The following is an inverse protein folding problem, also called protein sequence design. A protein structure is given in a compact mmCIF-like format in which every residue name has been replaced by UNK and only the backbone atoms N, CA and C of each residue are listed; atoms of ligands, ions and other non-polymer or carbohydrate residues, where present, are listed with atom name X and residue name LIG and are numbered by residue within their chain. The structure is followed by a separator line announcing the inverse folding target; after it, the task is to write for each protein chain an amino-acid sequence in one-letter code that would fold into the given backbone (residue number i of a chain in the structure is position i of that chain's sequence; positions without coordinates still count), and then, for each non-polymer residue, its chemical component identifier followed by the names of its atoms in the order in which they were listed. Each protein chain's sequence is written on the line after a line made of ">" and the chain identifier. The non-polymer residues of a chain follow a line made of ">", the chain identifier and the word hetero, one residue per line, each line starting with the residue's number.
data_IF_292828475992
#
_entry.id   IF_292828475992
#
_cell.length_a   1.000
_cell.length_b   1.000
_cell.length_c   1.000
_cell.angle_alpha   90.00
_cell.angle_beta   90.00
_cell.angle_gamma   90.00
#
_symmetry.space_group_name_H-M   'P 1'
#
loop_
_entity.id
_entity.type
_entity.pdbx_description
1 polymer ?
#
# COMPACT_ATOMS: atom_id res chain seq x y z
N UNK A 1 -9.12 1.01 37.71
CA UNK A 1 -8.36 1.76 37.01
C UNK A 1 -7.55 3.33 37.33
N UNK A 2 -8.34 4.18 37.03
CA UNK A 2 -8.48 5.57 37.26
C UNK A 2 -7.77 5.90 38.92
N UNK A 3 -8.33 6.10 39.63
CA UNK A 3 -8.19 5.70 41.04
C UNK A 3 -7.17 4.68 41.37
N UNK A 4 -6.73 3.71 40.69
CA UNK A 4 -5.71 2.95 41.63
C UNK A 4 -3.79 3.73 40.73
N UNK A 5 -4.02 4.34 39.63
CA UNK A 5 -3.15 4.97 39.10
C UNK A 5 -3.11 6.41 38.84
N UNK A 6 -3.76 7.00 40.32
CA UNK A 6 -3.59 7.95 40.60
C UNK A 6 -4.12 9.41 39.40
N UNK A 7 -4.93 9.02 38.46
CA UNK A 7 -4.79 9.94 37.53
C UNK A 7 -5.90 11.06 37.89
N UNK A 8 -5.92 12.25 37.32
CA UNK A 8 -7.02 13.22 38.04
C UNK A 8 -7.23 14.05 36.77
N UNK A 9 -6.52 13.72 35.80
CA UNK A 9 -7.62 14.14 34.08
C UNK A 9 -8.60 13.28 33.71
N UNK A 10 -9.03 12.19 34.37
CA UNK A 10 -9.92 10.93 33.76
C UNK A 10 -11.26 11.46 34.39
N UNK A 11 -12.62 11.51 33.46
CA UNK A 11 -13.81 11.39 34.15
C UNK A 11 -14.28 10.30 33.78
N UNK A 12 -14.82 9.36 34.74
CA UNK A 12 -15.75 8.47 34.52
C UNK A 12 -17.47 8.68 34.47
N UNK A 13 -17.70 8.37 33.22
CA UNK A 13 -19.33 9.01 33.74
C UNK A 13 -20.03 7.63 33.34
N UNK A 14 -21.20 7.03 34.12
CA UNK A 14 -22.17 6.08 33.41
C UNK A 14 -23.14 6.90 33.17
N UNK A 15 -23.15 6.94 31.93
CA UNK A 15 -24.23 7.42 30.98
C UNK A 15 -24.69 6.51 29.28
N UNK A 16 -25.57 6.38 28.90
CA UNK A 16 -26.08 6.19 27.50
C UNK A 16 -25.67 6.79 26.54
N UNK A 17 -24.90 6.26 25.65
CA UNK A 17 -23.96 6.51 24.94
C UNK A 17 -24.38 7.63 23.75
N UNK A 18 -25.91 7.47 23.72
CA UNK A 18 -26.93 7.99 22.41
C UNK A 18 -27.31 8.98 23.15
N UNK A 19 -26.98 9.46 24.39
CA UNK A 19 -27.57 10.80 25.44
C UNK A 19 -26.66 11.35 25.99
N UNK A 20 -25.49 10.85 26.37
CA UNK A 20 -24.90 11.66 26.78
C UNK A 20 -24.47 13.03 27.06
N UNK A 21 -23.75 13.76 27.92
CA UNK A 21 -23.26 15.08 27.85
C UNK A 21 -21.66 15.12 28.11
N UNK A 22 -21.21 16.24 27.30
CA UNK A 22 -19.53 16.32 27.62
C UNK A 22 -19.35 16.98 28.90
N UNK A 23 -18.90 17.17 30.04
CA UNK A 23 -18.72 17.71 31.30
C UNK A 23 -18.50 19.54 30.33
N UNK A 24 -19.12 20.04 31.17
CA UNK A 24 -19.40 22.01 30.92
C UNK A 24 -18.16 22.61 31.76
N UNK A 25 -17.15 21.61 32.35
CA UNK A 25 -16.41 22.19 32.66
C UNK A 25 -14.86 23.46 32.04
N UNK A 26 -15.63 24.72 32.03
CA UNK A 26 -15.23 25.90 30.52
C UNK A 26 -14.57 25.18 29.22
N UNK A 27 -15.26 23.91 28.81
CA UNK A 27 -14.74 23.53 27.16
C UNK A 27 -16.05 23.92 26.74
N UNK A 28 -15.45 24.06 25.29
CA UNK A 28 -16.87 24.17 24.15
C UNK A 28 -18.03 23.39 23.80
N UNK A 29 -18.08 22.26 24.46
CA UNK A 29 -18.54 20.86 24.63
C UNK A 29 -18.76 20.27 23.25
N UNK A 30 -17.07 20.30 22.67
CA UNK A 30 -16.78 19.72 21.97
C UNK A 30 -15.68 18.41 22.29
N UNK A 31 -15.46 17.24 21.58
CA UNK A 31 -14.10 16.48 21.93
C UNK A 31 -13.60 16.68 20.54
N UNK A 32 -11.71 16.55 20.62
CA UNK A 32 -11.07 16.19 19.66
C UNK A 32 -10.73 14.90 18.96
N UNK A 33 -10.82 13.82 20.47
CA UNK A 33 -10.82 13.05 19.55
C UNK A 33 -11.69 11.68 20.63
N UNK A 34 -13.03 10.81 19.33
CA UNK A 34 -13.58 9.72 20.44
C UNK A 34 -13.15 8.36 19.72
N UNK A 35 -13.09 7.60 20.70
CA UNK A 35 -12.71 6.40 20.64
C UNK A 35 -13.41 5.33 21.03
N UNK A 36 -14.14 4.60 20.09
CA UNK A 36 -15.19 3.13 20.09
C UNK A 36 -13.61 1.58 20.23
N UNK A 37 -13.29 0.99 21.15
CA UNK A 37 -12.60 -0.06 20.68
C UNK A 37 -13.84 -1.21 21.54
N UNK A 38 -14.08 -2.28 20.77
CA UNK A 38 -15.30 -3.13 21.02
C UNK A 38 -16.23 -2.70 21.58
N UNK A 39 -17.41 -1.57 21.04
CA UNK A 39 -18.55 -1.01 21.52
C UNK A 39 -19.99 -0.20 21.02
N UNK A 40 -19.38 -0.44 19.90
CA UNK A 40 -20.02 0.19 18.97
C UNK A 40 -20.87 -1.22 18.42
N UNK A 41 -20.35 -2.44 18.63
CA UNK A 41 -21.25 -3.68 18.30
C UNK A 41 -22.18 -4.11 18.98
N UNK A 42 -21.79 -3.22 20.77
CA UNK A 42 -22.81 -3.91 21.68
C UNK A 42 -23.51 -2.50 21.96
N UNK A 43 -23.53 -1.67 21.03
CA UNK A 43 -24.88 -0.80 21.34
C UNK A 43 -25.80 -1.16 20.34
N UNK A 44 -27.59 -1.30 21.02
CA UNK A 44 -28.41 -1.51 20.26
C UNK A 44 -28.85 -0.45 18.94
N UNK A 45 -29.39 0.94 19.62
CA UNK A 45 -29.19 1.75 18.85
C UNK A 45 -28.04 2.72 18.38
N UNK A 46 -27.34 1.57 17.76
CA UNK A 46 -26.01 2.10 16.99
C UNK A 46 -26.59 3.73 15.97
N UNK A 47 -27.41 3.75 15.48
CA UNK A 47 -28.00 4.86 14.63
C UNK A 47 -27.63 6.35 16.25
N UNK A 48 -28.62 6.27 17.07
CA UNK A 48 -29.00 7.10 17.98
C UNK A 48 -27.61 7.74 17.99
N UNK A 49 -26.59 6.41 18.57
CA UNK A 49 -25.06 7.01 19.16
C UNK A 49 -24.14 7.43 18.26
N UNK A 50 -24.48 6.93 16.34
CA UNK A 50 -23.50 7.17 15.85
C UNK A 50 -23.33 9.15 15.35
N UNK A 51 -25.14 9.39 15.31
CA UNK A 51 -25.83 10.68 15.01
C UNK A 51 -25.37 11.50 16.36
N UNK A 52 -25.11 11.38 17.45
CA UNK A 52 -24.69 11.78 18.78
C UNK A 52 -23.33 12.18 19.16
N UNK A 53 -22.31 11.22 18.84
CA UNK A 53 -21.15 11.19 18.50
C UNK A 53 -20.40 12.41 17.28
N UNK A 54 -21.65 12.10 16.40
CA UNK A 54 -21.34 13.37 15.19
C UNK A 54 -21.53 14.50 15.83
N UNK A 55 -22.38 14.86 16.78
CA UNK A 55 -22.83 16.40 17.15
C UNK A 55 -21.57 16.94 17.91
N UNK A 56 -21.20 15.86 19.05
CA UNK A 56 -19.96 16.11 19.69
C UNK A 56 -18.64 16.08 19.49
N UNK A 57 -18.50 15.80 18.23
CA UNK A 57 -17.15 15.50 17.44
C UNK A 57 -16.90 17.03 17.10
N UNK A 58 -15.31 17.51 17.50
CA UNK A 58 -14.96 18.85 17.15
C UNK A 58 -15.19 19.28 15.24
N UNK A 59 -15.86 19.98 15.00
CA UNK A 59 -15.50 20.02 13.56
C UNK A 59 -14.72 20.24 13.10
N UNK A 60 -14.12 20.03 11.47
CA UNK A 60 -13.08 20.25 10.54
C UNK A 60 -12.09 19.45 11.24
N UNK A 61 -11.41 19.58 12.74
CA UNK A 61 -10.51 18.71 13.18
C UNK A 61 -10.67 17.40 14.24
N UNK A 62 -11.87 17.07 14.41
CA UNK A 62 -12.23 16.08 15.29
C UNK A 62 -11.93 14.74 14.76
N UNK A 63 -11.36 14.15 15.33
CA UNK A 63 -11.56 12.49 14.51
C UNK A 63 -12.22 11.41 15.30
N UNK A 64 -12.64 10.61 14.95
CA UNK A 64 -13.56 9.52 15.44
C UNK A 64 -12.69 7.89 15.03
N UNK A 65 -12.26 7.38 16.11
CA UNK A 65 -11.74 6.12 15.70
C UNK A 65 -12.76 4.93 16.67
N UNK A 66 -12.35 3.95 15.35
CA UNK A 66 -13.40 2.54 15.31
C UNK A 66 -12.11 1.17 15.64
N UNK A 67 -12.53 0.83 16.71
CA UNK A 67 -12.02 -0.68 16.31
C UNK A 67 -12.83 -1.75 16.62
N UNK A 68 -14.08 -2.56 15.55
CA UNK A 68 -14.56 -3.58 16.33
C UNK A 68 -14.64 -4.25 14.98
N UNK A 69 -15.81 -5.33 15.79
CA UNK A 69 -16.18 -6.63 14.69
C UNK A 69 -17.22 -6.30 13.65
N UNK A 70 -17.22 -7.26 12.66
CA UNK A 70 -18.12 -7.23 11.72
C UNK A 70 -18.71 -8.26 10.95
N UNK A 71 -19.33 -7.76 9.91
CA UNK A 71 -19.83 -8.88 9.27
C UNK A 71 -20.58 -7.81 8.08
N UNK A 72 -19.85 -8.49 6.59
CA UNK A 72 -19.87 -7.74 5.31
C UNK A 72 -21.28 -7.71 4.89
N UNK A 73 -21.82 -6.54 4.30
CA UNK A 73 -22.96 -6.26 3.38
C UNK A 73 -22.38 -6.80 2.34
N UNK A 74 -23.45 -7.84 1.67
CA UNK A 74 -22.97 -8.77 0.64
C UNK A 74 -23.72 -8.09 -1.03
N UNK A 75 -24.22 -6.75 -0.83
CA UNK A 75 -24.76 -5.73 -1.66
C UNK A 75 -23.51 -4.32 -1.48
N UNK A 76 -23.16 -4.36 -0.96
CA UNK A 76 -22.06 -3.46 -0.79
C UNK A 76 -21.43 -3.69 -2.57
N UNK A 77 -21.09 -3.19 -2.78
CA UNK A 77 -19.66 -3.01 -3.85
C UNK A 77 -19.18 -1.68 -3.16
N UNK A 78 -17.68 -2.11 -2.74
CA UNK A 78 -17.03 -1.69 -1.99
C UNK A 78 -16.20 -0.49 -3.49
N UNK A 79 -16.23 -1.13 -4.82
CA UNK A 79 -15.78 -0.88 -5.86
C UNK A 79 -16.34 0.51 -6.77
N UNK A 80 -17.60 0.66 -6.25
CA UNK A 80 -18.31 1.82 -7.78
C UNK A 80 -18.11 2.90 -7.67
N UNK A 81 -16.35 3.73 -6.54
CA UNK A 81 -16.30 5.06 -6.92
C UNK A 81 -14.59 4.61 -6.74
N UNK A 82 -13.53 5.29 -7.43
CA UNK A 82 -12.11 5.29 -7.34
C UNK A 82 -12.14 6.31 -5.78
N UNK A 83 -12.84 7.19 -4.95
CA UNK A 83 -12.78 6.59 -3.87
C UNK A 83 -13.59 5.64 -2.63
N UNK A 84 -13.90 5.00 -3.03
CA UNK A 84 -14.10 3.26 -2.17
C UNK A 84 -12.77 2.47 -2.28
N UNK A 85 -11.37 3.08 -2.60
CA UNK A 85 -10.28 2.18 -2.38
C UNK A 85 -9.81 1.99 -1.08
N UNK A 86 -10.43 3.19 -0.68
CA UNK A 86 -9.90 2.80 1.22
C UNK A 86 -10.27 1.50 2.13
N UNK A 87 -9.83 0.51 2.07
CA UNK A 87 -10.88 -0.59 2.72
C UNK A 87 -11.85 -1.43 1.66
N UNK A 88 -11.43 -1.96 0.47
CA UNK A 88 -11.59 -2.78 -0.59
C UNK A 88 -11.48 -4.07 0.10
N UNK A 89 -10.19 -3.96 -0.06
CA UNK A 89 -9.68 -5.54 0.26
C UNK A 89 -9.71 -6.01 2.14
N UNK A 90 -10.41 -7.28 1.96
CA UNK A 90 -10.77 -8.50 2.53
C UNK A 90 -11.94 -7.52 3.37
N UNK A 91 -12.31 -6.65 2.97
CA UNK A 91 -14.12 -6.49 3.19
C UNK A 91 -14.90 -7.48 3.21
N UNK A 92 -15.01 -8.08 2.18
CA UNK A 92 -16.04 -9.08 2.01
C UNK A 92 -15.94 -10.44 2.44
N UNK A 93 -16.81 -11.07 3.97
CA UNK A 93 -17.31 -12.43 4.46
C UNK A 93 -17.57 -13.02 3.33
N UNK A 94 -17.07 -14.22 3.19
CA UNK A 94 -18.19 -15.54 2.90
C UNK A 94 -19.68 -15.22 3.21
N UNK A 95 -20.29 -16.27 2.82
CA UNK A 95 -22.21 -16.38 3.01
C UNK A 95 -21.97 -16.90 4.50
N UNK A 96 -21.41 -18.32 4.02
CA UNK A 96 -20.82 -18.97 5.62
C UNK A 96 -20.41 -18.18 6.98
N UNK A 97 -19.36 -17.06 6.75
CA UNK A 97 -18.96 -16.74 7.59
C UNK A 97 -19.76 -15.76 8.70
N UNK A 98 -20.60 -15.07 7.66
CA UNK A 98 -21.77 -13.97 7.79
C UNK A 98 -22.44 -14.78 8.48
N UNK A 99 -23.50 -15.49 8.14
CA UNK A 99 -24.16 -15.77 8.85
C UNK A 99 -23.47 -16.90 10.44
N UNK A 100 -22.79 -17.46 10.12
CA UNK A 100 -22.44 -17.97 11.68
C UNK A 100 -21.56 -17.08 12.38
N UNK A 101 -20.87 -16.00 12.15
CA UNK A 101 -21.02 -14.88 12.95
C UNK A 101 -22.00 -14.22 13.76
N UNK A 102 -22.92 -14.02 12.94
CA UNK A 102 -23.93 -13.53 13.37
C UNK A 102 -24.86 -13.88 14.06
N UNK A 103 -25.09 -15.66 14.59
CA UNK A 103 -25.53 -16.06 15.32
C UNK A 103 -24.59 -16.32 16.73
N UNK A 104 -23.14 -16.21 16.45
CA UNK A 104 -22.45 -16.21 17.14
C UNK A 104 -22.77 -15.39 18.26
N UNK A 105 -22.29 -13.97 18.12
CA UNK A 105 -22.36 -13.07 18.55
C UNK A 105 -24.19 -12.79 19.43
N UNK A 106 -25.44 -13.17 18.77
CA UNK A 106 -26.55 -13.67 19.06
C UNK A 106 -26.66 -13.98 20.87
N UNK A 107 -25.90 -14.80 20.53
CA UNK A 107 -25.61 -15.85 21.76
C UNK A 107 -25.67 -14.45 23.10
N UNK A 108 -24.35 -13.67 22.67
CA UNK A 108 -24.07 -12.87 23.86
C UNK A 108 -24.97 -11.83 23.61
N UNK A 109 -26.47 -11.60 23.45
CA UNK A 109 -27.33 -10.39 22.66
C UNK A 109 -26.30 -9.52 21.97
N UNK A 110 -25.55 -9.87 21.64
CA UNK A 110 -25.15 -8.91 20.67
C UNK A 110 -25.39 -8.91 19.00
N UNK A 111 -25.64 -7.99 18.42
CA UNK A 111 -26.59 -7.95 16.68
C UNK A 111 -25.01 -7.65 16.09
N UNK A 112 -24.95 -8.55 15.22
CA UNK A 112 -23.70 -7.55 13.94
C UNK A 112 -24.42 -7.58 13.04
N UNK A 113 -25.02 -6.90 12.81
CA UNK A 113 -25.60 -6.06 11.49
C UNK A 113 -24.86 -5.38 10.56
N UNK A 114 -24.83 -5.93 9.09
CA UNK A 114 -23.48 -5.13 7.72
C UNK A 114 -24.15 -3.24 7.71
N UNK A 115 -25.27 -3.24 8.20
CA UNK A 115 -25.15 -2.02 8.23
C UNK A 115 -25.19 -1.15 8.79
N UNK A 116 -24.66 -1.49 10.43
CA UNK A 116 -23.71 -0.47 11.33
C UNK A 116 -22.51 0.48 11.15
N UNK A 117 -21.43 -0.56 10.08
CA UNK A 117 -20.29 0.39 9.73
C UNK A 117 -20.82 1.08 8.04
N UNK A 118 -21.54 0.52 7.51
CA UNK A 118 -22.33 1.20 6.54
C UNK A 118 -22.67 2.85 7.05
N UNK A 119 -23.51 3.00 7.96
CA UNK A 119 -24.03 3.95 8.74
C UNK A 119 -22.62 5.09 9.19
N UNK A 120 -21.92 3.99 9.97
CA UNK A 120 -20.81 4.83 10.25
C UNK A 120 -20.24 5.77 8.86
N UNK A 121 -19.45 5.01 8.01
CA UNK A 121 -19.27 5.14 6.66
C UNK A 121 -19.97 6.15 5.63
N UNK A 122 -21.27 6.53 6.22
CA UNK A 122 -21.96 7.18 5.44
C UNK A 122 -21.95 8.56 6.26
N UNK A 123 -22.03 8.68 7.36
CA UNK A 123 -22.26 10.14 8.74
C UNK A 123 -20.27 11.05 8.77
N UNK A 124 -19.87 9.76 8.41
CA UNK A 124 -18.18 10.30 8.29
C UNK A 124 -17.64 9.99 7.18
N UNK A 125 -16.83 11.47 6.68
CA UNK A 125 -15.52 10.53 5.99
C UNK A 125 -14.61 9.89 6.31
N UNK A 126 -14.46 9.09 5.18
CA UNK A 126 -13.56 7.63 6.28
C UNK A 126 -11.65 8.30 5.83
N UNK A 127 -10.85 8.42 6.91
CA UNK A 127 -9.47 8.81 6.02
C UNK A 127 -8.70 7.79 6.51
N UNK A 128 -8.61 6.80 7.26
CA UNK A 128 -8.22 5.65 7.55
C UNK A 128 -9.02 4.24 7.87
N UNK A 129 -8.50 3.33 7.34
CA UNK A 129 -8.98 1.79 6.87
C UNK A 129 -8.08 0.42 7.30
N UNK A 130 -8.49 -0.21 8.12
CA UNK A 130 -7.93 -1.53 8.12
C UNK A 130 -9.25 -2.77 8.00
N UNK A 131 -8.79 -3.65 7.11
CA UNK A 131 -9.79 -4.63 7.15
C UNK A 131 -8.98 -5.93 7.99
N UNK A 132 -9.36 -6.65 8.80
CA UNK A 132 -8.66 -7.93 9.20
C UNK A 132 -9.27 -9.14 9.89
N UNK A 133 -8.82 -10.47 9.73
CA UNK A 133 -9.49 -11.46 10.93
C UNK A 133 -8.49 -11.75 11.71
N UNK A 134 -8.65 -12.04 12.89
CA UNK A 134 -8.68 -12.10 14.43
C UNK A 134 -8.38 -14.11 14.55
N UNK A 135 -7.38 -14.59 14.60
CA UNK A 135 -7.09 -15.92 14.82
C UNK A 135 -7.02 -16.93 16.09
N UNK A 136 -8.04 -16.66 16.93
CA UNK A 136 -8.62 -17.00 17.99
C UNK A 136 -8.39 -18.12 18.28
N UNK A 137 -9.14 -19.03 17.92
CA UNK A 137 -9.34 -20.58 18.28
C UNK A 137 -8.65 -21.71 17.94
N UNK A 138 -8.35 -21.46 16.27
CA UNK A 138 -7.53 -22.32 15.83
C UNK A 138 -7.68 -21.97 14.55
N UNK A 139 -5.93 -21.22 14.28
CA UNK A 139 -5.54 -20.56 13.60
C UNK A 139 -5.63 -20.44 11.96
N UNK A 140 -6.54 -21.17 11.35
CA UNK A 140 -7.51 -21.23 9.85
C UNK A 140 -8.84 -22.08 9.61
N UNK A 141 -9.44 -22.06 10.53
CA UNK A 141 -10.59 -22.52 10.54
C UNK A 141 -11.91 -21.65 10.76
N UNK A 142 -11.45 -20.79 12.42
CA UNK A 142 -12.42 -19.88 13.09
C UNK A 142 -11.86 -18.45 13.20
N UNK A 143 -11.90 -17.65 12.05
CA UNK A 143 -11.29 -16.13 11.65
C UNK A 143 -12.70 -15.09 11.96
N UNK A 144 -12.56 -14.21 13.17
CA UNK A 144 -13.32 -13.46 13.40
C UNK A 144 -12.86 -12.15 12.11
N UNK A 145 -13.65 -11.72 11.58
CA UNK A 145 -13.57 -10.18 10.76
C UNK A 145 -13.76 -8.78 11.91
N UNK A 146 -12.82 -8.34 12.07
CA UNK A 146 -12.72 -7.06 12.64
C UNK A 146 -11.86 -6.10 11.77
N UNK A 147 -12.70 -5.05 11.76
CA UNK A 147 -11.50 -3.61 11.33
C UNK A 147 -11.42 -2.32 12.21
N UNK A 148 -10.26 -1.74 12.28
CA UNK A 148 -9.89 -0.77 12.45
C UNK A 148 -10.01 0.43 11.81
N UNK A 149 -10.86 1.62 12.24
CA UNK A 149 -11.46 2.88 11.12
C UNK A 149 -11.00 3.75 11.91
N UNK A 150 -10.64 5.10 10.90
CA UNK A 150 -10.47 6.21 11.73
C UNK A 150 -11.24 7.44 10.21
N UNK A 151 -11.89 8.00 10.74
CA UNK A 151 -12.67 9.17 10.14
C UNK A 151 -13.23 10.40 10.70
N UNK A 152 -13.33 11.22 9.79
CA UNK A 152 -13.62 12.76 10.10
C UNK A 152 -15.33 12.99 10.27
N UNK A 153 -15.77 14.33 10.24
CA UNK A 153 -16.89 15.38 9.76
C UNK A 153 -16.92 15.57 8.31
N UNK A 154 -17.27 15.45 7.62
CA UNK A 154 -17.60 15.79 6.12
C UNK A 154 -17.34 17.33 6.52
N UNK A 155 -16.89 18.03 5.40
CA UNK A 155 -16.95 19.93 5.33
C UNK A 155 -18.51 20.07 5.19
N UNK A 156 -18.46 21.00 6.03
CA UNK A 156 -20.30 22.18 6.11
C UNK A 156 -20.56 22.20 5.13
N UNK A 157 -21.34 21.32 3.77
CA UNK A 157 -21.88 21.61 2.50
C UNK A 157 -22.58 23.14 3.20
N UNK A 158 -22.16 24.01 2.31
CA UNK A 158 -23.16 25.23 2.18
C UNK A 158 -24.21 24.88 1.28
N UNK A 159 -25.66 24.31 1.84
CA UNK A 159 -26.78 24.04 0.90
C UNK A 159 -27.72 23.26 1.36
N UNK A 160 -28.45 23.74 1.49
CA UNK A 160 -30.02 22.96 2.24
C UNK A 160 -29.97 21.43 2.26
N UNK A 161 -31.12 20.77 2.99
CA UNK A 161 -31.26 19.21 2.94
C UNK A 161 -32.06 18.71 2.12
N UNK A 162 -31.06 17.82 1.02
CA UNK A 162 -32.02 17.45 0.29
C UNK A 162 -30.84 16.32 -1.07
N UNK A 163 -29.82 17.28 -1.44
CA UNK A 163 -28.26 16.64 -2.25
C UNK A 163 -26.97 16.03 -1.29
N UNK A 164 -27.48 14.91 -0.54
CA UNK A 164 -25.94 14.39 -0.40
C UNK A 164 -25.79 13.52 -1.21
N UNK A 165 -25.04 13.72 -2.28
CA UNK A 165 -24.54 13.15 -3.16
C UNK A 165 -23.24 12.37 -3.04
N UNK A 166 -22.76 11.08 -3.42
CA UNK A 166 -21.74 10.22 -2.53
C UNK A 166 -20.14 10.71 -3.11
N UNK A 167 -20.28 11.58 -3.48
CA UNK A 167 -19.03 12.46 -3.84
C UNK A 167 -18.22 13.14 -2.88
N UNK A 168 -17.29 12.81 -2.25
CA UNK A 168 -16.37 13.56 -1.31
C UNK A 168 -15.86 14.49 -1.81
N UNK A 169 -16.20 15.92 -1.74
CA UNK A 169 -16.11 17.27 -2.28
C UNK A 169 -15.05 17.91 -1.13
N UNK A 170 -13.91 18.13 -1.08
CA UNK A 170 -13.08 19.56 -0.99
C UNK A 170 -12.25 20.15 -1.77
N UNK A 171 -12.68 21.28 -1.14
CA UNK A 171 -11.90 22.56 -2.33
C UNK A 171 -10.99 22.95 -1.79
N UNK A 172 -9.40 23.06 -3.23
CA UNK A 172 -7.87 23.50 -2.71
C UNK A 172 -8.21 24.79 -3.13
N UNK A 173 -7.84 25.60 -1.64
CA UNK A 173 -7.40 27.22 -2.71
C UNK A 173 -5.92 27.08 -2.78
N UNK A 174 -6.19 27.25 -4.33
CA UNK A 174 -4.69 27.72 -4.99
C UNK A 174 -4.52 29.04 -4.75
N UNK A 175 -2.99 29.73 -4.34
CA UNK A 175 -2.50 30.81 -4.97
C UNK A 175 -3.38 31.23 -6.44
N UNK A 176 -3.47 33.05 -6.60
CA UNK A 176 -4.13 33.22 -7.58
C UNK A 176 -2.99 33.22 -8.82
N UNK A 177 -3.05 33.15 -10.17
CA UNK A 177 -2.16 33.48 -11.13
C UNK A 177 -2.97 33.51 -11.89
N UNK A 178 -3.29 34.36 -13.03
CA UNK A 178 -3.90 34.54 -14.40
C UNK A 178 -4.51 34.07 -15.09
N UNK A 179 -5.93 33.32 -15.12
CA UNK A 179 -6.01 32.27 -16.55
C UNK A 179 -5.94 33.06 -17.60
N UNK A 180 -5.91 31.70 -18.80
CA UNK A 180 -5.88 32.34 -20.13
C UNK A 180 -6.86 30.90 -20.28
N UNK A 181 -7.93 31.07 -20.92
CA UNK A 181 -9.27 30.01 -21.20
C UNK A 181 -8.94 29.29 -22.26
N UNK A 182 -9.31 28.33 -22.37
CA UNK A 182 -10.04 28.02 -23.65
C UNK A 182 -11.56 27.83 -23.98
N UNK A 183 -11.89 28.17 -24.98
CA UNK A 183 -13.06 28.38 -25.50
C UNK A 183 -13.92 26.82 -25.96
N UNK A 184 -15.57 27.08 -25.65
CA UNK A 184 -16.65 25.76 -26.07
C UNK A 184 -15.82 24.84 -26.99
N UNK A 185 -16.49 23.76 -27.14
CA UNK A 185 -16.49 23.06 -28.35
C UNK A 185 -17.76 22.34 -28.34
N UNK A 186 -18.35 22.34 -29.30
CA UNK A 186 -19.57 21.66 -29.52
C UNK A 186 -19.89 20.17 -29.94
N UNK A 187 -21.04 19.68 -29.67
CA UNK A 187 -21.05 18.04 -29.46
C UNK A 187 -21.23 17.48 -31.29
N UNK A 188 -21.10 16.34 -31.38
CA UNK A 188 -21.05 16.30 -32.82
C UNK A 188 -22.12 15.06 -33.11
N UNK A 189 -22.63 15.02 -34.38
CA UNK A 189 -23.42 14.27 -35.07
C UNK A 189 -22.79 13.15 -36.03
N UNK A 190 -23.20 12.21 -35.87
CA UNK A 190 -23.13 10.87 -37.05
C UNK A 190 -22.75 10.64 -38.29
N UNK A 191 -21.90 10.60 -39.03
CA UNK A 191 -21.55 9.90 -39.99
C UNK A 191 -19.95 9.29 -40.30
N UNK A 192 -19.76 8.27 -41.15
CA UNK A 192 -19.33 6.64 -41.15
C UNK A 192 -18.46 7.33 -42.26
N UNK A 193 -17.03 7.41 -41.97
CA UNK A 193 -16.12 6.99 -43.22
C UNK A 193 -14.50 7.27 -42.81
N UNK A 194 -13.87 6.32 -43.44
CA UNK A 194 -12.58 6.84 -44.09
C UNK A 194 -11.17 6.71 -42.68
N UNK A 195 -10.20 5.69 -42.92
CA UNK A 195 -9.15 6.16 -42.57
C UNK A 195 -8.45 7.00 -42.93
N UNK A 196 -7.69 7.87 -41.96
CA UNK A 196 -6.70 8.68 -42.59
C UNK A 196 -5.57 8.93 -41.32
N UNK A 197 -4.50 8.94 -41.17
CA UNK A 197 -3.25 9.20 -40.41
C UNK A 197 -3.47 10.76 -40.07
N UNK A 198 -3.59 10.88 -38.69
CA UNK A 198 -3.32 11.77 -38.13
C UNK A 198 -3.06 11.37 -36.47
N UNK A 199 -2.16 12.19 -36.21
CA UNK A 199 -1.22 12.11 -34.59
C UNK A 199 -2.38 12.69 -33.41
N UNK A 200 -3.22 11.54 -33.13
CA UNK A 200 -4.00 11.85 -32.19
C UNK A 200 -3.31 11.30 -30.65
N UNK A 201 -3.40 13.10 -29.92
CA UNK A 201 -2.90 13.39 -28.56
C UNK A 201 -4.06 12.32 -28.28
N UNK A 202 -3.61 11.20 -27.22
CA UNK A 202 -4.41 10.35 -26.16
C UNK A 202 -4.75 11.75 -25.24
N UNK A 203 -5.98 12.27 -25.03
CA UNK A 203 -6.37 12.94 -24.42
C UNK A 203 -7.36 12.03 -23.31
N UNK A 204 -6.32 11.02 -22.53
CA UNK A 204 -7.17 10.80 -21.56
C UNK A 204 -7.70 12.03 -20.58
N UNK A 205 -9.03 11.54 -20.76
CA UNK A 205 -10.24 12.24 -19.61
C UNK A 205 -10.25 11.37 -18.59
N UNK A 206 -9.29 11.98 -17.42
CA UNK A 206 -9.31 11.15 -16.18
C UNK A 206 -10.62 11.98 -15.69
N UNK A 207 -12.06 12.02 -15.54
CA UNK A 207 -12.55 11.95 -14.27
C UNK A 207 -12.39 11.63 -13.18
N UNK A 208 -11.70 12.65 -12.62
CA UNK A 208 -11.72 12.63 -10.98
C UNK A 208 -12.43 12.99 -10.80
N UNK A 209 -13.08 11.53 -9.88
CA UNK A 209 -14.03 11.48 -8.75
C UNK A 209 -12.74 11.45 -7.32
N UNK A 210 -12.91 12.93 -7.09
CA UNK A 210 -12.00 12.78 -5.68
C UNK A 210 -12.46 12.06 -4.35
N UNK A 211 -11.74 11.21 -4.33
CA UNK A 211 -11.63 10.80 -2.85
C UNK A 211 -10.57 11.73 -2.00
N UNK A 212 -11.04 12.13 -1.15
CA UNK A 212 -10.60 13.06 0.11
C UNK A 212 -9.46 12.84 0.30
N UNK A 213 -8.11 13.33 -0.38
CA UNK A 213 -6.72 12.50 0.46
C UNK A 213 -6.50 13.56 1.74
N UNK A 214 -6.21 12.72 3.14
CA UNK A 214 -5.49 13.67 3.95
C UNK A 214 -5.14 14.85 4.28
N UNK A 215 -6.07 16.26 4.65
CA UNK A 215 -5.47 17.48 4.96
C UNK A 215 -3.54 17.37 4.84
N UNK A 216 -3.20 18.05 3.86
CA UNK A 216 -1.55 17.94 3.61
C UNK A 216 -1.02 18.85 3.76
N UNK A 217 -0.49 17.24 5.18
CA UNK A 217 0.56 17.99 6.33
C UNK A 217 1.66 17.66 4.84
N UNK A 218 1.86 18.40 4.54
CA UNK A 218 3.33 18.97 3.50
C UNK A 218 3.91 17.38 2.88
N UNK A 219 3.29 16.52 1.50
CA UNK A 219 4.06 15.54 1.21
C UNK A 219 2.92 14.60 -0.10
N UNK A 220 3.70 13.38 -0.34
CA UNK A 220 3.45 12.93 -1.49
C UNK A 220 1.75 12.78 -1.40
N UNK A 221 1.34 12.18 -2.50
CA UNK A 221 0.19 12.37 -2.77
C UNK A 221 -0.04 10.67 -3.61
N UNK A 222 -0.85 9.93 -2.64
CA UNK A 222 -1.22 8.43 -2.81
C UNK A 222 -2.53 8.66 -4.07
N UNK A 223 -2.68 8.82 -5.26
CA UNK A 223 -3.63 8.56 -6.15
C UNK A 223 -4.38 7.13 -5.45
N UNK A 224 -6.12 7.08 -5.24
CA UNK A 224 -6.96 5.96 -4.93
C UNK A 224 -6.80 4.98 -6.52
N UNK A 225 -6.57 3.91 -5.91
CA UNK A 225 -6.88 2.92 -6.83
C UNK A 225 -7.56 1.56 -6.03
N UNK A 226 -8.51 0.71 -7.18
CA UNK A 226 -9.85 0.39 -6.85
C UNK A 226 -8.63 -1.36 -6.84
N UNK A 227 -8.04 -2.18 -5.26
CA UNK A 227 -7.41 -3.42 -5.03
C UNK A 227 -8.14 -4.70 -5.71
N UNK A 228 -9.42 -5.09 -6.12
CA UNK A 228 -9.84 -5.42 -6.71
C UNK A 228 -10.10 -5.57 -8.19
N UNK A 229 -9.86 -4.45 -9.05
CA UNK A 229 -9.85 -5.04 -10.22
C UNK A 229 -9.06 -6.50 -10.84
N UNK A 230 -9.57 -6.73 -11.98
CA UNK A 230 -9.29 -7.93 -12.41
C UNK A 230 -7.30 -8.10 -12.75
N UNK A 231 -7.12 -6.67 -13.33
CA UNK A 231 -5.70 -6.40 -13.60
C UNK A 231 -4.96 -6.55 -12.70
N UNK A 232 -4.91 -6.29 -11.21
CA UNK A 232 -4.35 -6.33 -10.64
C UNK A 232 -4.19 -7.61 -9.65
N UNK A 233 -4.81 -8.92 -10.45
CA UNK A 233 -5.06 -10.26 -9.80
C UNK A 233 -4.04 -10.66 -9.96
N UNK A 234 -3.28 -10.42 -10.78
CA UNK A 234 -1.40 -10.66 -10.98
C UNK A 234 -0.29 -10.81 -10.16
N UNK A 235 -0.72 -9.74 -9.62
CA UNK A 235 0.27 -9.31 -8.60
C UNK A 235 -0.05 -9.43 -7.15
N UNK A 236 0.35 -10.48 -6.57
CA UNK A 236 0.38 -10.25 -5.18
C UNK A 236 1.49 -10.11 -4.32
N UNK A 237 2.18 -9.60 -4.47
CA UNK A 237 3.09 -9.12 -4.03
C UNK A 237 4.26 -8.21 -4.62
N UNK A 238 4.83 -7.45 -4.52
CA UNK A 238 5.99 -6.59 -5.13
C UNK A 238 7.21 -7.34 -5.66
N UNK A 239 7.83 -6.56 -6.97
CA UNK A 239 8.35 -7.56 -7.92
C UNK A 239 9.79 -7.12 -7.28
N UNK A 240 10.18 -5.77 -7.02
CA UNK A 240 11.65 -5.76 -6.71
C UNK A 240 11.72 -5.27 -5.31
N UNK A 241 12.58 -5.64 -4.45
CA UNK A 241 12.79 -5.27 -2.93
C UNK A 241 13.78 -3.49 -3.21
N UNK A 242 14.85 -3.86 -4.15
CA UNK A 242 15.18 -2.80 -4.59
C UNK A 242 15.74 -2.68 -6.47
N UNK A 243 15.75 -1.18 -6.50
CA UNK A 243 16.36 -1.07 -7.62
C UNK A 243 17.53 -1.13 -8.53
N UNK A 244 17.89 -2.11 -9.69
CA UNK A 244 19.40 -2.71 -10.17
C UNK A 244 20.14 -1.62 -10.62
N UNK A 245 19.25 -0.85 -11.38
CA UNK A 245 19.80 0.47 -11.72
C UNK A 245 20.73 1.58 -11.37
N UNK A 246 21.71 1.92 -11.66
CA UNK A 246 22.72 2.96 -10.92
C UNK A 246 22.06 4.34 -11.44
N UNK A 247 21.63 5.28 -10.54
CA UNK A 247 20.66 6.27 -10.42
C UNK A 247 21.69 7.40 -10.99
N UNK A 248 23.34 7.15 -10.67
CA UNK A 248 23.93 8.18 -10.79
C UNK A 248 24.20 8.36 -12.45
N UNK A 249 24.29 7.43 -12.99
CA UNK A 249 23.92 7.23 -14.62
C UNK A 249 22.84 8.05 -15.50
N UNK A 250 21.58 7.97 -14.64
CA UNK A 250 20.91 8.32 -14.69
C UNK A 250 20.81 10.32 -14.69
N UNK A 251 21.04 10.67 -13.40
CA UNK A 251 21.22 11.85 -13.08
C UNK A 251 22.24 12.55 -13.65
N UNK A 252 23.68 11.84 -14.19
CA UNK A 252 24.52 12.51 -15.56
C UNK A 252 23.65 12.87 -16.40
N UNK A 253 22.95 12.02 -17.17
CA UNK A 253 22.52 12.42 -18.51
C UNK A 253 21.07 13.33 -18.65
N UNK A 254 20.33 12.90 -17.48
CA UNK A 254 18.94 13.59 -17.34
C UNK A 254 19.01 15.17 -16.98
N UNK A 255 20.21 15.69 -16.48
CA UNK A 255 20.65 17.26 -15.98
C UNK A 255 19.11 17.70 -15.46
N UNK A 256 18.82 17.10 -14.10
CA UNK A 256 17.40 17.56 -13.98
C UNK A 256 17.73 18.73 -12.84
N UNK A 257 16.64 20.01 -13.63
CA UNK A 257 16.57 20.79 -12.73
C UNK A 257 15.23 21.19 -12.27
N UNK A 258 15.48 22.18 -11.39
CA UNK A 258 14.49 22.78 -9.84
C UNK A 258 13.06 23.18 -10.97
N UNK A 259 12.00 22.64 -10.62
CA UNK A 259 11.08 22.91 -11.59
C UNK A 259 10.19 21.82 -12.38
N UNK A 260 11.46 21.02 -12.58
CA UNK A 260 11.40 19.95 -13.62
C UNK A 260 10.15 18.86 -13.06
N UNK A 261 9.58 18.00 -14.22
CA UNK A 261 8.31 16.84 -14.29
C UNK A 261 8.86 15.72 -14.58
N UNK A 262 8.96 14.61 -13.85
CA UNK A 262 9.26 13.35 -14.00
C UNK A 262 8.48 12.64 -13.66
N UNK A 263 7.89 11.92 -15.21
CA UNK A 263 7.05 10.75 -15.24
C UNK A 263 8.12 9.21 -15.26
N UNK A 264 8.04 8.45 -13.78
CA UNK A 264 9.07 7.49 -13.43
C UNK A 264 8.02 6.11 -13.38
N UNK A 265 8.52 4.99 -13.63
CA UNK A 265 8.22 3.80 -13.24
C UNK A 265 8.43 3.08 -11.89
N UNK A 266 7.45 3.20 -11.03
CA UNK A 266 7.67 3.43 -9.83
C UNK A 266 8.99 1.99 -9.06
N UNK A 267 8.97 1.04 -10.09
CA UNK A 267 10.15 0.02 -9.18
C UNK A 267 10.23 -0.29 -7.42
N UNK A 268 11.30 -0.03 -7.39
CA UNK A 268 11.47 -0.18 -5.86
C UNK A 268 11.31 1.10 -5.20
N UNK A 269 11.62 2.34 -6.47
CA UNK A 269 11.25 3.52 -5.34
C UNK A 269 12.73 4.16 -5.05
N UNK A 270 13.91 3.49 -5.63
CA UNK A 270 15.04 4.27 -5.54
C UNK A 270 15.66 5.03 -5.56
N UNK A 271 15.90 5.21 -7.16
CA UNK A 271 15.72 5.90 -8.30
C UNK A 271 15.07 7.37 -8.08
N UNK A 272 14.12 7.36 -7.59
CA UNK A 272 13.12 7.90 -7.96
C UNK A 272 13.31 8.99 -6.57
N UNK A 273 13.82 8.64 -5.50
CA UNK A 273 14.76 9.14 -4.15
C UNK A 273 15.55 9.48 -4.30
N UNK A 274 17.05 8.88 -5.34
CA UNK A 274 17.87 9.50 -5.49
C UNK A 274 17.95 10.81 -6.14
N UNK A 275 16.93 11.16 -7.16
CA UNK A 275 16.61 11.95 -8.16
C UNK A 275 15.97 13.33 -7.27
N UNK A 276 14.62 12.51 -6.30
CA UNK A 276 14.82 13.98 -5.26
C UNK A 276 16.05 14.47 -3.88
N UNK A 277 16.69 13.55 -4.00
CA UNK A 277 17.43 14.10 -3.18
C UNK A 277 18.93 14.81 -3.90
N UNK A 278 19.36 14.42 -5.04
CA UNK A 278 19.97 14.80 -5.87
C UNK A 278 19.74 16.82 -6.22
N UNK A 279 18.23 17.04 -6.46
CA UNK A 279 17.50 18.12 -6.91
C UNK A 279 16.33 18.43 -6.45
N UNK A 280 16.79 19.73 -5.46
CA UNK A 280 15.21 20.32 -5.36
C UNK A 280 14.02 20.49 -6.11
N UNK A 281 13.29 20.63 -5.50
CA UNK A 281 11.59 21.08 -5.86
C UNK A 281 11.10 20.51 -7.25
N UNK A 282 11.41 19.04 -7.84
CA UNK A 282 11.16 17.92 -8.19
C UNK A 282 9.16 17.95 -8.68
N UNK A 283 9.11 17.71 -9.25
CA UNK A 283 7.32 16.94 -9.30
C UNK A 283 7.40 15.84 -9.99
N UNK A 284 7.55 14.51 -9.15
CA UNK A 284 8.02 13.48 -9.48
C UNK A 284 6.43 12.15 -9.18
N UNK A 285 5.92 11.84 -10.49
CA UNK A 285 5.10 10.85 -10.64
C UNK A 285 5.58 9.18 -11.34
N UNK A 286 5.43 8.61 -9.80
CA UNK A 286 5.30 7.11 -9.62
C UNK A 286 4.39 6.24 -10.14
N UNK A 287 4.49 6.08 -11.37
CA UNK A 287 3.61 4.56 -12.01
C UNK A 287 4.27 3.58 -11.70
N UNK A 288 3.57 2.87 -11.75
CA UNK A 288 3.24 0.98 -11.77
C UNK A 288 2.11 0.22 -11.82
N UNK A 289 2.02 -0.71 -12.65
CA UNK A 289 1.34 -1.38 -13.35
C UNK A 289 1.10 -2.16 -11.96
N UNK A 290 1.85 -2.72 -10.68
CA UNK A 290 1.78 -3.77 -9.83
C UNK A 290 2.05 -2.98 -8.78
N UNK A 291 0.74 -2.72 -7.51
CA UNK A 291 0.61 -1.38 -6.89
C UNK A 291 1.18 -1.81 -5.49
N UNK A 292 1.80 -2.58 -5.68
CA UNK A 292 2.63 -3.61 -4.25
C UNK A 292 3.82 -2.76 -4.65
N UNK A 293 4.31 -2.18 -5.71
CA UNK A 293 5.77 -1.57 -5.90
C UNK A 293 5.82 0.09 -5.39
N UNK A 294 4.56 0.64 -5.25
CA UNK A 294 4.16 1.79 -4.15
C UNK A 294 3.80 1.83 -3.60
N UNK A 295 3.35 0.24 -2.93
CA UNK A 295 3.04 0.58 -1.48
C UNK A 295 4.87 0.11 -0.78
N UNK A 296 5.78 -0.14 -1.65
CA UNK A 296 7.42 0.26 -1.12
C UNK A 296 7.67 1.21 -1.31
N UNK A 297 7.56 2.00 -2.20
CA UNK A 297 7.78 3.68 -1.91
C UNK A 297 7.03 4.54 -0.75
N UNK A 298 6.08 3.95 -0.82
CA UNK A 298 4.68 4.76 0.47
C UNK A 298 5.56 4.60 1.36
N UNK A 299 6.18 2.86 1.87
CA UNK A 299 6.81 2.82 3.12
C UNK A 299 7.95 3.23 3.36
N UNK A 300 9.28 3.59 2.13
CA UNK A 300 10.36 3.76 2.42
C UNK A 300 10.16 5.36 2.72
N UNK A 301 8.92 6.00 2.12
CA UNK A 301 8.67 7.45 2.53
C UNK A 301 8.39 7.82 3.31
N UNK A 302 7.40 6.84 4.56
CA UNK A 302 6.86 6.91 5.59
C UNK A 302 8.13 6.65 6.43
N UNK A 303 8.88 6.05 6.76
CA UNK A 303 10.10 5.37 7.28
C UNK A 303 10.99 6.82 6.99
N UNK A 304 11.07 7.23 6.17
CA UNK A 304 12.46 8.54 5.78
C UNK A 304 11.49 9.82 6.69
N UNK A 305 10.12 9.81 6.86
CA UNK A 305 9.66 10.60 8.31
C UNK A 305 9.70 10.37 9.58
N UNK A 306 9.78 9.24 9.56
CA UNK A 306 9.68 8.97 10.51
C UNK A 306 10.01 8.04 11.70
N UNK A 307 11.58 7.62 10.90
CA UNK A 307 12.48 6.65 11.67
C UNK A 307 13.98 7.21 11.70
N UNK A 308 14.88 7.26 12.85
CA UNK A 308 15.99 7.28 12.49
C UNK A 308 16.68 6.85 11.65
N UNK A 309 17.81 7.11 10.86
CA UNK A 309 18.45 6.09 10.31
C UNK A 309 19.02 5.13 10.40
N UNK A 310 19.56 4.76 11.98
CA UNK A 310 19.52 3.38 12.01
C UNK A 310 18.87 2.21 11.93
N UNK A 311 17.54 2.86 12.12
CA UNK A 311 16.30 2.30 12.02
C UNK A 311 15.70 1.89 10.78
N UNK A 312 15.65 2.87 9.72
CA UNK A 312 15.53 3.06 8.55
C UNK A 312 16.81 2.02 7.42
N UNK A 313 17.83 2.25 7.80
CA UNK A 313 18.91 1.14 7.21
C UNK A 313 19.09 -0.26 7.83
N UNK A 314 18.26 -0.42 9.28
CA UNK A 314 17.84 -1.90 9.69
C UNK A 314 16.51 -2.32 8.33
N UNK A 315 16.17 -1.42 8.35
CA UNK A 315 14.74 -1.73 7.61
C UNK A 315 15.40 -2.05 5.92
N UNK A 316 15.97 -0.88 5.56
CA UNK A 316 15.87 -0.93 3.96
C UNK A 316 17.35 -1.13 3.59
N UNK A 317 18.58 -1.32 4.63
CA UNK A 317 19.92 -1.82 4.17
C UNK A 317 20.34 -2.94 4.49
N UNK A 318 19.52 -3.56 5.73
CA UNK A 318 19.84 -4.52 5.87
C UNK A 318 18.47 -5.50 5.63
N UNK A 319 17.27 -5.00 5.50
CA UNK A 319 16.10 -5.84 4.62
C UNK A 319 15.53 -6.31 5.97
N UNK A 320 15.86 -6.05 7.75
CA UNK A 320 15.51 -6.56 8.49
C UNK A 320 15.06 -5.34 9.81
N UNK A 321 14.06 -5.88 10.69
CA UNK A 321 13.55 -5.32 11.60
C UNK A 321 13.11 -6.10 12.44
N UNK A 322 13.09 -5.91 13.90
CA UNK A 322 12.45 -7.09 14.62
C UNK A 322 11.07 -7.10 14.72
N UNK A 323 10.60 -5.55 15.15
CA UNK A 323 9.44 -5.41 15.67
C UNK A 323 8.48 -4.45 14.14
N UNK A 324 8.48 -4.68 12.85
CA UNK A 324 8.32 -4.10 12.09
C UNK A 324 6.50 -3.81 11.83
N UNK A 325 5.99 -5.05 13.07
CA UNK A 325 4.00 -5.36 12.60
C UNK A 325 3.77 -4.21 14.02
N UNK A 326 4.44 -3.31 14.56
CA UNK A 326 4.42 -2.68 15.76
C UNK A 326 5.20 -1.31 15.46
N UNK A 327 6.34 -1.42 15.12
CA UNK A 327 6.50 -0.02 13.97
C UNK A 327 5.75 0.44 12.89
N UNK A 328 4.97 -0.36 12.33
CA UNK A 328 4.08 -0.08 11.34
C UNK A 328 2.57 0.83 11.88
N UNK A 329 2.12 -0.25 12.52
CA UNK A 329 0.91 0.12 13.64
C UNK A 329 1.05 1.29 14.29
N UNK A 330 2.33 1.90 15.07
CA UNK A 330 2.39 3.27 15.91
C UNK A 330 3.56 4.01 15.00
N UNK A 331 3.73 4.10 14.28
CA UNK A 331 5.27 4.95 13.83
C UNK A 331 4.86 5.49 12.00
N UNK A 332 4.56 4.15 11.30
CA UNK A 332 4.50 4.21 9.85
C UNK A 332 3.13 4.54 9.39
N UNK A 333 1.34 4.02 10.06
CA UNK A 333 0.65 4.12 9.67
C UNK A 333 0.33 5.08 9.02
N UNK A 334 0.37 6.40 9.71
CA UNK A 334 -0.07 7.59 9.97
C UNK A 334 -0.01 8.05 8.23
N UNK A 335 1.34 7.69 7.74
CA UNK A 335 1.71 8.20 6.64
C UNK A 335 1.82 7.26 5.29
N UNK A 336 0.59 6.30 5.64
CA UNK A 336 0.83 5.41 4.18
C UNK A 336 -0.57 5.36 4.19
N UNK A 337 -1.00 5.26 2.97
CA UNK A 337 -2.31 4.97 2.04
C UNK A 337 -3.16 4.14 3.06
N UNK A 338 -4.44 4.01 3.29
CA UNK A 338 -5.10 2.69 4.10
C UNK A 338 -4.54 1.21 3.46
N UNK A 339 -4.37 1.55 1.58
CA UNK A 339 -4.56 -0.02 1.25
C UNK A 339 -2.64 -0.11 1.22
N UNK A 340 -2.36 0.86 1.33
CA UNK A 340 -0.51 0.30 1.66
C UNK A 340 -0.22 -0.04 3.23
N UNK A 341 -0.73 0.75 4.10
CA UNK A 341 -0.80 -0.15 5.52
C UNK A 341 -1.50 -1.23 5.51
N UNK A 342 -2.75 -1.88 4.91
CA UNK A 342 -3.11 -3.12 4.89
C UNK A 342 -2.51 -4.18 4.27
N UNK A 343 -2.03 -4.04 3.08
CA UNK A 343 -0.84 -4.84 2.67
C UNK A 343 0.42 -5.05 3.38
N UNK A 344 0.71 -3.56 4.06
CA UNK A 344 1.73 -4.16 4.92
C UNK A 344 1.82 -4.65 6.52
N UNK A 345 0.50 -4.78 6.52
CA UNK A 345 -0.07 -5.35 7.94
C UNK A 345 -0.64 -7.01 7.54
N UNK A 346 -0.70 -7.24 6.30
CA UNK A 346 -0.95 -8.59 6.16
C UNK A 346 0.43 -9.28 5.50
N UNK A 347 1.60 -8.65 5.96
CA UNK A 347 2.88 -8.81 5.19
C UNK A 347 4.02 -8.59 5.61
N UNK A 348 3.44 -8.96 7.11
CA UNK A 348 4.40 -8.11 8.30
C UNK A 348 5.87 -8.86 8.81
N UNK A 349 5.62 -10.14 8.03
CA UNK A 349 6.56 -10.83 8.28
C UNK A 349 8.09 -10.76 7.08
N UNK A 350 7.89 -9.71 6.05
CA UNK A 350 8.71 -9.58 4.83
C UNK A 350 10.15 -8.77 5.50
N UNK A 351 10.25 -8.36 6.99
CA UNK A 351 11.30 -7.84 7.18
C UNK A 351 12.29 -8.81 8.88
N UNK A 352 11.48 -9.83 8.15
CA UNK A 352 12.17 -11.61 9.26
C UNK A 352 11.63 -11.45 10.72
N UNK A 353 10.43 -10.97 10.75
CA UNK A 353 9.87 -10.75 11.97
C UNK A 353 9.52 -12.50 12.55
N UNK A 354 9.55 -12.65 13.64
CA UNK A 354 9.64 -14.17 14.76
C UNK A 354 8.17 -14.91 14.31
N UNK A 355 8.41 -16.01 13.32
CA UNK A 355 7.16 -17.11 13.21
C UNK A 355 7.73 -18.32 12.11
N UNK A 356 6.76 -19.03 12.33
CA UNK A 356 6.74 -20.61 11.79
C UNK A 356 7.33 -21.03 10.61
N UNK A 357 7.05 -19.76 9.72
CA UNK A 357 8.26 -19.65 8.58
C UNK A 357 9.88 -19.31 8.42
N UNK A 358 10.01 -19.04 9.30
CA UNK A 358 11.62 -19.07 9.51
C UNK A 358 11.92 -20.21 9.82
N UNK A 359 11.24 -21.89 10.43
CA UNK A 359 11.86 -23.09 10.59
C UNK A 359 12.25 -23.60 9.04
N UNK A 360 11.24 -23.18 8.40
CA UNK A 360 11.11 -24.04 6.93
C UNK A 360 12.79 -23.13 5.89
N UNK A 361 12.93 -21.73 6.70
CA UNK A 361 13.65 -20.87 5.97
C UNK A 361 15.25 -21.37 6.11
N UNK A 362 15.37 -21.36 7.40
CA UNK A 362 16.69 -22.38 7.63
C UNK A 362 17.73 -23.23 7.24
N UNK A 363 17.18 -23.79 6.11
CA UNK A 363 18.29 -24.15 4.90
C UNK A 363 18.43 -23.30 3.62
N UNK A 364 17.43 -22.72 3.51
CA UNK A 364 17.50 -21.61 2.09
C UNK A 364 17.70 -19.89 2.03
N UNK A 365 18.22 -19.62 3.59
CA UNK A 365 18.38 -18.44 3.57
C UNK A 365 17.99 -17.35 4.57
N UNK A 366 18.02 -16.20 5.41
CA UNK A 366 17.56 -15.69 6.41
C UNK A 366 16.15 -14.84 5.56
N UNK A 367 15.34 -15.09 6.35
CA UNK A 367 14.04 -14.15 5.64
C UNK A 367 13.87 -12.63 6.29
N UNK A 368 13.93 -11.99 4.82
CA UNK A 368 14.48 -10.63 5.12
C UNK A 368 13.89 -9.95 3.68
N UNK A 369 13.64 -8.34 3.49
CA UNK A 369 12.62 -7.81 2.85
C UNK A 369 13.24 -8.14 1.07
N UNK A 370 14.37 -8.67 0.88
CA UNK A 370 15.01 -8.94 -0.08
C UNK A 370 15.05 -10.83 -0.60
N UNK A 371 14.96 -11.56 0.28
CA UNK A 371 14.12 -12.56 0.12
C UNK A 371 12.97 -12.85 -0.14
N UNK A 372 12.12 -11.94 0.15
CA UNK A 372 10.49 -12.22 -0.02
C UNK A 372 10.32 -11.37 -0.86
N UNK A 373 8.94 -11.22 -1.58
CA UNK A 373 8.63 -10.84 -2.91
C UNK A 373 8.85 -11.60 -4.05
N UNK A 374 9.19 -11.30 -5.70
CA UNK A 374 8.55 -12.36 -6.72
C UNK A 374 10.17 -12.01 -6.46
N UNK A 375 11.12 -11.25 -6.60
CA UNK A 375 12.81 -11.11 -7.12
C UNK A 375 13.67 -11.88 -6.04
N UNK A 376 12.88 -11.88 -4.81
CA UNK A 376 13.01 -12.64 -3.37
C UNK A 376 13.10 -14.49 -3.81
N UNK A 377 12.55 -14.71 -4.69
CA UNK A 377 11.90 -16.23 -5.18
C UNK A 377 13.38 -16.59 -6.04
N UNK A 378 13.38 -15.77 -7.26
CA UNK A 378 14.67 -15.84 -7.98
C UNK A 378 16.38 -15.74 -7.24
N UNK A 379 16.28 -14.68 -6.00
CA UNK A 379 17.59 -14.62 -5.90
C UNK A 379 17.70 -16.03 -4.28
N UNK A 380 16.50 -16.54 -4.29
CA UNK A 380 16.87 -18.15 -3.10
C UNK A 380 16.92 -19.22 -4.03
N UNK A 381 16.70 -18.96 -5.21
CA UNK A 381 17.22 -20.33 -6.59
C UNK A 381 18.24 -20.17 -6.64
N UNK A 382 18.43 -18.71 -7.12
CA UNK A 382 20.00 -18.32 -7.61
C UNK A 382 20.89 -18.92 -6.54
N UNK A 383 20.93 -18.29 -5.20
CA UNK A 383 21.47 -18.94 -3.92
C UNK A 383 21.55 -20.53 -4.19
N UNK A 384 20.52 -21.47 -3.94
CA UNK A 384 20.39 -22.98 -3.84
C UNK A 384 21.16 -23.38 -5.24
N UNK A 385 21.10 -22.57 -6.59
CA UNK A 385 21.85 -23.34 -7.16
C UNK A 385 22.92 -23.12 -7.81
N UNK A 386 23.79 -21.62 -7.00
CA UNK A 386 25.52 -21.00 -6.62
C UNK A 386 25.83 -22.35 -5.87
N UNK A 387 25.01 -22.76 -5.11
CA UNK A 387 25.72 -23.88 -3.59
C UNK A 387 25.98 -25.27 -4.24
N UNK A 388 24.84 -25.37 -4.71
CA UNK A 388 24.92 -26.86 -6.02
C UNK A 388 26.38 -26.82 -6.80
N UNK A 389 26.16 -25.49 -7.54
CA UNK A 389 27.56 -25.46 -8.85
C UNK A 389 28.91 -25.25 -7.83
N UNK A 390 28.76 -25.07 -6.32
CA UNK A 390 30.15 -25.11 -5.47
C UNK A 390 30.60 -23.16 -5.65
N UNK A 391 29.93 -22.47 -6.39
CA UNK A 391 30.29 -21.06 -6.52
C UNK A 391 29.82 -20.16 -5.40
N UNK A 392 28.89 -20.48 -4.61
CA UNK A 392 28.57 -19.24 -3.46
C UNK A 392 29.38 -18.95 -2.72
N UNK A 393 30.94 -19.56 -2.42
CA UNK A 393 31.63 -18.71 -1.58
C UNK A 393 32.25 -17.54 -2.66
N UNK A 394 32.60 -18.10 -3.93
CA UNK A 394 33.13 -17.40 -4.87
C UNK A 394 32.19 -15.40 -5.14
N UNK A 395 30.90 -16.18 -4.78
CA UNK A 395 30.16 -14.75 -5.31
C UNK A 395 30.19 -14.34 -3.88
N UNK A 396 30.10 -14.49 -2.81
CA UNK A 396 30.64 -13.84 -1.40
C UNK A 396 31.77 -13.04 -1.05
N UNK A 397 32.99 -13.98 -1.97
CA UNK A 397 33.93 -13.19 -2.07
C UNK A 397 34.14 -11.98 -3.05
N UNK A 398 33.35 -12.16 -3.97
CA UNK A 398 33.20 -11.06 -5.19
C UNK A 398 32.28 -9.73 -4.44
N UNK A 399 30.99 -10.17 -3.57
CA UNK A 399 30.61 -8.77 -2.70
C UNK A 399 31.56 -8.35 -1.89
N UNK A 400 32.56 -8.92 -1.16
CA UNK A 400 33.23 -8.18 -0.15
C UNK A 400 34.61 -7.76 -0.37
N UNK A 401 35.01 -8.06 -1.43
CA UNK A 401 36.15 -7.91 -2.40
C UNK A 401 36.59 -6.14 -2.37
N UNK A 402 37.68 -5.75 -2.04
CA UNK A 402 37.67 -4.03 -2.19
C UNK A 402 38.39 -3.87 -3.42
N UNK A 403 38.67 -4.99 -4.03
CA UNK A 403 39.43 -4.80 -5.30
C UNK A 403 38.38 -5.28 -6.80
N UNK A 404 38.64 -4.21 -7.79
CA UNK A 404 37.84 -4.66 -8.78
C UNK A 404 38.58 -5.83 -9.52
N UNK A 405 39.60 -5.90 -9.69
CA UNK A 405 40.46 -6.42 -10.26
C UNK A 405 40.55 -8.19 -9.93
N UNK A 406 40.30 -8.34 -8.64
CA UNK A 406 39.89 -9.27 -8.23
C UNK A 406 38.72 -10.02 -8.18
N UNK A 407 37.79 -9.11 -8.20
CA UNK A 407 35.89 -9.52 -8.35
C UNK A 407 36.01 -10.03 -10.11
N UNK A 408 36.40 -8.91 -10.74
CA UNK A 408 36.40 -9.73 -12.38
C UNK A 408 37.03 -10.56 -12.73
N UNK A 409 38.02 -10.71 -11.75
CA UNK A 409 39.22 -12.24 -12.21
C UNK A 409 38.18 -13.63 -11.19
N UNK A 410 37.48 -13.50 -10.31
CA UNK A 410 36.63 -14.09 -9.90
C UNK A 410 35.90 -14.51 -10.50
N UNK A 411 35.02 -13.36 -11.00
CA UNK A 411 33.68 -13.32 -11.89
C UNK A 411 34.28 -14.27 -13.29
N UNK A 412 35.22 -14.16 -14.06
CA UNK A 412 35.41 -14.56 -14.85
C UNK A 412 35.93 -15.99 -14.98
N UNK A 413 36.83 -16.17 -14.04
CA UNK A 413 37.88 -17.67 -13.78
C UNK A 413 36.86 -18.40 -13.20
N UNK A 414 35.68 -18.41 -12.74
CA UNK A 414 35.70 -19.22 -11.24
C UNK A 414 33.78 -19.27 -11.42
N UNK A 415 33.09 -17.89 -11.24
CA UNK A 415 31.25 -17.80 -11.62
C UNK A 415 31.11 -18.01 -12.78
N UNK A 416 31.36 -17.21 -14.18
CA UNK A 416 30.93 -17.09 -15.34
C UNK A 416 30.61 -18.96 -15.90
N UNK A 417 31.48 -19.20 -16.36
CA UNK A 417 31.49 -20.51 -16.87
C UNK A 417 30.59 -21.72 -15.88
N UNK A 418 30.52 -21.28 -14.87
CA UNK A 418 29.70 -22.61 -14.08
C UNK A 418 28.59 -22.58 -14.16
N UNK A 419 27.52 -20.73 -13.92
CA UNK A 419 26.79 -20.05 -13.83
C UNK A 419 26.13 -20.52 -15.53
N UNK A 420 26.92 -20.03 -16.47
CA UNK A 420 26.70 -20.36 -17.94
C UNK A 420 26.17 -22.08 -18.24
N UNK A 421 26.36 -22.70 -17.63
CA UNK A 421 26.23 -24.03 -17.47
C UNK A 421 24.89 -24.52 -17.92
N UNK A 422 24.36 -25.34 -18.67
CA UNK A 422 22.91 -25.43 -19.33
C UNK A 422 21.55 -25.51 -18.39
N UNK A 423 22.13 -25.68 -16.83
CA UNK A 423 20.74 -25.92 -15.84
C UNK A 423 20.19 -24.49 -15.27
N UNK A 424 20.95 -23.67 -15.39
CA UNK A 424 20.49 -21.91 -14.85
C UNK A 424 19.94 -21.60 -15.51
N UNK A 425 20.25 -21.27 -17.02
CA UNK A 425 19.94 -20.86 -18.76
C UNK A 425 18.97 -21.61 -18.79
N UNK A 426 18.79 -22.72 -18.62
CA UNK A 426 17.23 -23.27 -18.79
C UNK A 426 15.82 -23.08 -18.38
N UNK A 427 16.29 -22.55 -16.65
CA UNK A 427 15.19 -22.05 -15.81
C UNK A 427 15.05 -21.35 -15.88
N UNK A 428 15.79 -19.82 -16.78
CA UNK A 428 15.62 -18.71 -17.31
C UNK A 428 14.73 -18.96 -18.80
N UNK A 429 14.89 -19.61 -19.22
CA UNK A 429 14.28 -20.07 -20.42
C UNK A 429 12.66 -20.43 -20.42
N UNK A 430 12.25 -20.17 -19.27
CA UNK A 430 10.72 -20.46 -19.31
C UNK A 430 9.99 -19.34 -18.60
N UNK A 431 9.17 -19.17 -19.84
CA UNK A 431 8.10 -17.73 -19.79
C UNK A 431 7.21 -17.59 -18.55
N UNK A 432 6.67 -18.60 -17.75
CA UNK A 432 6.31 -18.52 -16.37
C UNK A 432 7.22 -18.14 -15.17
N UNK A 433 8.38 -18.73 -15.29
CA UNK A 433 9.68 -18.43 -14.42
C UNK A 433 9.88 -16.58 -14.70
N UNK A 434 9.86 -16.62 -16.21
CA UNK A 434 10.69 -15.01 -16.00
C UNK A 434 9.87 -13.61 -15.54
N UNK A 435 7.86 -14.50 -16.01
CA UNK A 435 7.02 -13.33 -15.69
C UNK A 435 6.61 -13.44 -13.87
N UNK A 436 7.24 -14.69 -13.12
CA UNK A 436 6.89 -15.12 -11.79
C UNK A 436 8.24 -14.56 -10.92
N UNK A 437 9.27 -14.40 -11.69
CA UNK A 437 10.54 -14.13 -10.70
C UNK A 437 11.45 -13.14 -10.98
N UNK A 438 11.16 -12.49 -12.46
CA UNK A 438 11.62 -11.46 -13.10
C UNK A 438 10.98 -10.21 -13.81
N UNK A 439 9.30 -10.29 -13.53
CA UNK A 439 8.55 -9.56 -14.04
C UNK A 439 8.43 -9.18 -15.44
N UNK A 440 9.07 -10.38 -16.39
CA UNK A 440 9.05 -9.83 -17.88
C UNK A 440 7.94 -10.43 -18.62
N UNK A 441 7.36 -8.95 -18.66
CA UNK A 441 5.75 -9.25 -19.46
C UNK A 441 6.12 -9.99 -21.05
N UNK A 442 4.89 -10.90 -21.06
CA UNK A 442 4.84 -11.50 -22.01
C UNK A 442 5.07 -11.19 -23.49
N UNK A 443 4.79 -9.59 -23.76
CA UNK A 443 5.38 -8.94 -25.22
C UNK A 443 6.81 -8.72 -24.68
N UNK A 444 7.66 -8.93 -23.74
CA UNK A 444 8.68 -8.29 -23.99
C UNK A 444 9.43 -9.75 -24.10
N UNK A 445 8.92 -10.70 -23.46
CA UNK A 445 9.31 -12.05 -23.46
C UNK A 445 9.34 -12.66 -25.08
N UNK A 446 8.46 -12.68 -25.71
CA UNK A 446 8.39 -12.92 -27.00
C UNK A 446 9.23 -12.02 -28.15
N UNK A 447 9.50 -11.03 -27.82
CA UNK A 447 10.45 -9.65 -28.64
C UNK A 447 11.90 -10.63 -28.27
N UNK A 448 12.26 -10.81 -26.89
CA UNK A 448 13.76 -11.77 -26.44
C UNK A 448 13.45 -12.68 -27.18
N UNK A 449 12.47 -13.85 -27.51
CA UNK A 449 12.68 -14.89 -28.08
C UNK A 449 12.52 -14.72 -29.54
N UNK A 450 12.26 -13.45 -30.32
CA UNK A 450 12.56 -13.57 -31.83
C UNK A 450 13.82 -13.07 -32.19
N UNK A 451 14.31 -12.80 -31.15
CA UNK A 451 15.67 -12.29 -31.45
C UNK A 451 17.04 -13.45 -31.33
N UNK A 452 16.80 -14.25 -30.80
CA UNK A 452 17.86 -14.97 -30.11
C UNK A 452 17.44 -16.37 -29.03
N UNK A 453 16.06 -16.22 -28.46
CA UNK A 453 15.87 -16.94 -27.50
C UNK A 453 16.58 -16.41 -26.08
N UNK A 454 16.20 -16.79 -24.77
CA UNK A 454 16.53 -16.11 -23.63
C UNK A 454 17.99 -16.90 -23.40
N UNK A 455 18.21 -18.26 -23.77
CA UNK A 455 19.64 -18.48 -23.30
C UNK A 455 20.62 -17.44 -24.35
N UNK A 456 20.59 -17.00 -25.47
CA UNK A 456 21.57 -16.50 -26.01
C UNK A 456 21.79 -14.82 -25.69
N UNK A 457 20.60 -14.42 -25.18
CA UNK A 457 20.35 -13.50 -24.38
C UNK A 457 21.02 -13.26 -23.11
N UNK A 458 20.87 -14.67 -21.97
CA UNK A 458 21.49 -14.31 -20.85
C UNK A 458 23.23 -14.25 -21.17
N UNK A 459 23.51 -15.18 -22.33
CA UNK A 459 25.16 -15.37 -22.06
C UNK A 459 25.66 -13.81 -22.81
N UNK A 460 24.96 -13.01 -23.93
CA UNK A 460 25.34 -11.75 -24.05
C UNK A 460 25.51 -10.99 -22.98
N UNK A 461 24.66 -10.57 -22.03
CA UNK A 461 24.22 -9.79 -20.87
C UNK A 461 25.80 -10.04 -20.06
N UNK A 462 25.83 -11.62 -19.86
CA UNK A 462 26.76 -12.12 -18.63
C UNK A 462 28.45 -12.53 -19.36
N UNK A 463 28.32 -12.10 -20.72
CA UNK A 463 29.98 -12.52 -21.17
C UNK A 463 29.36 -11.61 -22.66
N UNK A 464 29.33 -9.55 -22.43
CA UNK A 464 29.39 -9.23 -23.39
C UNK A 464 30.37 -9.08 -24.26
N UNK A 465 30.76 -9.29 -25.43
CA UNK A 465 31.63 -9.08 -26.12
C UNK A 465 33.01 -8.23 -26.43
#
# INVERSE_FOLDING_TARGET
>A
RVKANGWTNVRVVCQDASSFELPSDGHDGHADLITMSYSLSMIGDHYSAIDHISRLLRPKTGIMGVADFYVSDPRRCVCDSDAGSAGARDYHCSWIARVFWQLWFELDHVYLHPGRRNYLEHVFDTVKTLNARNHFIVPYLVQIPYYVWLGTLPPASGGGPGTRSTGSSVYVDEPLTPAASPRNCLQPSDSKGGWSQSSDELVVSCHMDKAAPLPPARGWIRLPYNPLRPEHAQFSTYIYGFTWEDPETDIGVLDLQRGDSILAITSAGDNVLAYAAHTEGLAIHCVDMNPCQNHLLELKLAALRTLTYPRFWSMFGSGRHPDFGQTLDLELSAHLSSTAYQYWRANADAFGAKGVRQLVSGALGHHNLYTTGYSGVALRCLGAIARLLGVHGDLQRMATTESLEVQAATWRQRVLHRLLGNVAIRLLDNRVAMWQLMGVPTNQWNMLHSEGGMSQYVRDTLDPV
#
